data_IF_543971040635
#
_entry.id   IF_543971040635
#
_cell.length_a   1.000
_cell.length_b   1.000
_cell.length_c   1.000
_cell.angle_alpha   90.00
_cell.angle_beta   90.00
_cell.angle_gamma   90.00
#
_symmetry.space_group_name_H-M   'P 1'
#
loop_
_entity.id
_entity.type
_entity.pdbx_description
1 polymer ?
#
# COMPACT_ATOMS: atom_id res chain seq x y z
N UNK A 1 -16.75 12.14 13.79
CA UNK A 1 -15.36 10.53 13.15
C UNK A 1 -16.54 9.91 12.70
N UNK A 2 -17.48 9.68 12.11
CA UNK A 2 -18.19 8.24 11.97
C UNK A 2 -17.96 8.29 9.99
N UNK A 3 -17.95 9.71 9.19
CA UNK A 3 -17.80 9.36 7.98
C UNK A 3 -16.39 9.31 7.73
N UNK A 4 -15.03 9.40 8.56
CA UNK A 4 -13.53 9.03 8.27
C UNK A 4 -13.17 7.82 8.89
N UNK A 5 -14.03 7.41 9.66
CA UNK A 5 -13.77 5.65 10.12
C UNK A 5 -13.62 4.62 9.06
N UNK A 6 -15.11 4.60 8.35
CA UNK A 6 -15.30 3.84 7.24
C UNK A 6 -14.40 3.83 5.56
N UNK A 7 -14.06 5.00 5.65
CA UNK A 7 -13.08 5.32 4.72
C UNK A 7 -11.45 5.14 5.39
N UNK A 8 -10.86 4.76 6.30
CA UNK A 8 -9.76 4.33 7.02
C UNK A 8 -9.97 2.90 7.22
N UNK A 9 -11.24 2.43 7.51
CA UNK A 9 -11.72 0.70 7.15
C UNK A 9 -10.69 0.49 5.72
N UNK A 10 -11.84 1.21 5.02
CA UNK A 10 -11.37 0.39 3.57
C UNK A 10 -10.11 0.70 3.12
N UNK A 11 -9.58 1.80 3.38
CA UNK A 11 -7.71 1.56 3.31
C UNK A 11 -7.18 0.65 3.73
N UNK A 12 -7.38 0.55 4.98
CA UNK A 12 -6.63 -1.13 6.26
C UNK A 12 -7.24 -2.02 4.92
N UNK A 13 -8.51 -2.56 4.49
CA UNK A 13 -8.65 -3.79 4.10
C UNK A 13 -8.18 -3.86 2.78
N UNK A 14 -7.70 -3.05 1.90
CA UNK A 14 -6.91 -2.70 0.69
C UNK A 14 -5.42 -3.51 0.87
N UNK A 15 -5.18 -2.59 2.06
CA UNK A 15 -3.74 -2.72 2.61
C UNK A 15 -3.28 -4.28 2.93
N UNK A 16 -4.33 -4.54 4.10
CA UNK A 16 -4.12 -5.75 4.64
C UNK A 16 -4.15 -6.71 3.01
N UNK A 17 -5.51 -6.81 2.43
CA UNK A 17 -5.36 -7.44 0.65
C UNK A 17 -4.44 -7.48 0.67
N UNK A 18 -3.64 -6.90 0.29
CA UNK A 18 -2.06 -6.60 -0.82
C UNK A 18 -1.11 -7.25 0.12
N UNK A 19 -0.97 -7.09 1.65
CA UNK A 19 -0.13 -7.98 2.38
C UNK A 19 0.10 -9.23 2.22
N UNK A 20 -1.30 -9.45 2.32
CA UNK A 20 -1.93 -11.45 1.96
C UNK A 20 -1.66 -11.41 0.60
N UNK A 21 -1.52 -10.88 -0.43
CA UNK A 21 -1.55 -11.10 -1.72
C UNK A 21 0.17 -11.36 -2.06
N UNK A 22 0.42 -10.73 -1.58
CA UNK A 22 2.28 -10.22 -1.93
C UNK A 22 3.03 -11.29 -0.85
N UNK A 23 2.76 -11.36 0.35
CA UNK A 23 3.55 -12.40 1.27
C UNK A 23 2.92 -13.70 1.38
N UNK A 24 2.15 -14.17 1.06
CA UNK A 24 1.42 -15.87 0.96
C UNK A 24 1.02 -16.35 -0.17
N UNK A 25 0.08 -15.57 -0.62
CA UNK A 25 -0.62 -16.36 -1.92
C UNK A 25 -0.05 -16.05 -3.46
N UNK A 26 0.71 -15.07 -3.62
CA UNK A 26 1.75 -14.76 -4.58
C UNK A 26 3.39 -15.07 -4.66
N UNK A 27 3.65 -13.93 -3.78
CA UNK A 27 5.08 -14.30 -3.47
C UNK A 27 5.75 -13.88 -5.14
N UNK A 28 6.32 -12.27 -5.44
CA UNK A 28 6.59 -12.82 -6.54
C UNK A 28 8.01 -12.52 -6.43
N UNK A 29 8.80 -13.25 -7.18
CA UNK A 29 10.24 -13.26 -8.05
C UNK A 29 10.09 -13.06 -9.22
N UNK A 30 10.60 -11.31 -9.23
CA UNK A 30 10.68 -10.73 -10.53
C UNK A 30 12.12 -10.07 -10.93
N UNK A 31 12.44 -10.72 -12.39
CA UNK A 31 13.46 -10.45 -13.01
C UNK A 31 13.39 -9.23 -13.68
N UNK A 32 13.27 -7.99 -13.12
CA UNK A 32 13.71 -6.29 -13.95
C UNK A 32 15.22 -6.44 -14.95
N UNK A 33 15.12 -5.83 -15.57
CA UNK A 33 14.50 -5.05 -16.16
C UNK A 33 13.30 -5.31 -17.45
N UNK A 34 13.59 -7.12 -17.46
CA UNK A 34 12.53 -8.29 -18.07
C UNK A 34 11.51 -8.33 -17.10
N UNK A 35 10.21 -7.75 -17.84
CA UNK A 35 9.59 -8.11 -16.55
C UNK A 35 8.63 -9.59 -16.60
N UNK A 36 9.59 -10.59 -16.28
CA UNK A 36 9.86 -11.91 -15.90
C UNK A 36 9.96 -12.79 -14.77
N UNK A 37 9.48 -13.95 -14.28
CA UNK A 37 9.82 -14.22 -13.04
C UNK A 37 8.72 -15.33 -12.54
N UNK A 38 8.93 -15.95 -11.36
CA UNK A 38 8.01 -16.60 -10.66
C UNK A 38 6.54 -16.04 -9.73
N UNK A 39 5.68 -16.74 -9.89
CA UNK A 39 4.97 -16.67 -8.26
C UNK A 39 5.65 -17.73 -7.66
N UNK A 40 5.81 -17.65 -6.25
CA UNK A 40 6.79 -18.65 -5.15
C UNK A 40 5.72 -18.79 -4.36
N UNK A 41 4.34 -17.90 -4.19
CA UNK A 41 3.30 -18.04 -3.26
C UNK A 41 2.28 -19.40 -2.93
N UNK A 42 1.27 -19.31 -2.44
CA UNK A 42 0.26 -21.02 -2.90
C UNK A 42 -0.41 -21.02 -4.54
N UNK A 43 -0.11 -19.68 -5.36
CA UNK A 43 -1.00 -19.96 -5.87
C UNK A 43 -0.15 -19.63 -7.33
N UNK A 44 -0.08 -20.71 -8.54
CA UNK A 44 0.79 -20.72 -9.33
C UNK A 44 0.23 -20.35 -10.58
N UNK A 45 -0.12 -18.81 -10.51
CA UNK A 45 -1.01 -18.18 -11.21
C UNK A 45 -0.21 -16.71 -11.56
N UNK A 46 0.87 -16.52 -11.97
CA UNK A 46 1.69 -15.36 -12.08
C UNK A 46 1.12 -14.84 -12.78
N UNK A 47 0.46 -14.36 -13.87
CA UNK A 47 -0.02 -13.19 -14.74
C UNK A 47 -0.99 -12.42 -14.12
N UNK A 48 -2.09 -13.12 -13.13
CA UNK A 48 -3.32 -12.99 -12.13
C UNK A 48 -2.48 -12.25 -11.12
N UNK A 49 -1.22 -13.00 -10.79
CA UNK A 49 -0.89 -12.15 -9.31
C UNK A 49 -0.41 -11.09 -9.62
N UNK A 50 0.18 -11.17 -10.74
CA UNK A 50 0.81 -9.54 -11.07
C UNK A 50 -0.44 -8.40 -11.17
N UNK A 51 -1.79 -9.17 -11.92
CA UNK A 51 -2.40 -7.88 -11.99
C UNK A 51 -3.38 -7.90 -10.71
N UNK A 52 -3.54 -8.47 -9.75
CA UNK A 52 -3.88 -8.18 -8.47
C UNK A 52 -3.05 -7.17 -7.58
N UNK A 53 -1.82 -7.96 -7.88
CA UNK A 53 -0.74 -7.27 -7.10
C UNK A 53 -0.61 -5.35 -7.73
N UNK A 54 -0.94 -4.99 -8.99
CA UNK A 54 -0.65 -3.47 -8.90
C UNK A 54 -2.65 -3.13 -9.18
N UNK A 55 -3.61 -3.41 -9.02
CA UNK A 55 -4.89 -3.34 -9.06
C UNK A 55 -5.03 -3.20 -7.48
N UNK A 56 -4.10 -3.93 -6.71
CA UNK A 56 -4.84 -4.16 -5.05
C UNK A 56 -3.90 -2.53 -4.46
N UNK A 57 -2.36 -2.40 -4.89
CA UNK A 57 -1.90 -1.00 -5.05
C UNK A 57 -2.70 0.14 -5.28
N UNK A 58 -2.88 0.03 -6.04
CA UNK A 58 -3.91 1.16 -7.26
C UNK A 58 -5.16 1.26 -6.00
N UNK A 59 -5.80 0.37 -5.75
CA UNK A 59 -7.21 0.79 -4.41
C UNK A 59 -6.13 1.06 -2.92
N UNK A 60 -5.08 0.39 -2.86
CA UNK A 60 -4.65 1.23 -1.73
C UNK A 60 -4.57 2.86 -2.19
N UNK A 61 -3.92 3.38 -3.43
CA UNK A 61 -4.11 4.53 -3.54
C UNK A 61 -5.02 5.81 -3.82
N UNK A 62 -6.07 4.90 -4.49
CA UNK A 62 -7.18 5.56 -4.74
C UNK A 62 -8.37 5.73 -3.24
N UNK A 63 -7.78 4.90 -2.44
CA UNK A 63 -8.25 5.00 -0.77
C UNK A 63 -7.74 6.15 0.02
N UNK A 64 -6.90 6.41 -0.69
CA UNK A 64 -5.88 7.56 -0.44
C UNK A 64 -6.59 9.00 -0.24
N UNK A 65 -6.79 9.04 -1.24
CA UNK A 65 -7.33 10.15 -2.23
C UNK A 65 -8.82 10.39 -2.08
N UNK A 66 -9.88 9.40 -1.72
CA UNK A 66 -11.05 9.37 -0.91
C UNK A 66 -10.84 9.78 0.29
N UNK A 67 -10.02 9.31 1.00
CA UNK A 67 -9.56 9.94 2.23
C UNK A 67 -9.59 11.40 2.65
N UNK A 68 -8.44 12.06 1.65
CA UNK A 68 -8.27 13.53 1.63
C UNK A 68 -9.18 14.16 1.22
N UNK A 69 -10.20 14.24 -0.13
CA UNK A 69 -11.26 14.37 -0.37
C UNK A 69 -12.33 14.47 0.57
N UNK A 70 -12.36 13.61 1.27
CA UNK A 70 -13.49 13.45 2.10
C UNK A 70 -13.60 14.52 3.43
N UNK A 71 -11.87 14.54 3.33
CA UNK A 71 -11.80 15.31 4.74
C UNK A 71 -11.27 17.21 4.31
N UNK A 72 -11.28 16.98 2.87
CA UNK A 72 -10.93 18.45 2.37
C UNK A 72 -12.70 19.06 2.58
N UNK A 73 -13.97 17.84 2.13
CA UNK A 73 -15.09 17.86 1.64
C UNK A 73 -15.86 18.66 3.16
N UNK A 74 -15.50 18.11 4.35
CA UNK A 74 -16.06 17.93 5.42
C UNK A 74 -15.88 19.01 5.93
N UNK A 75 -14.55 20.00 5.80
CA UNK A 75 -13.78 20.96 6.69
C UNK A 75 -14.14 22.14 5.56
N UNK A 76 -14.06 22.08 4.26
CA UNK A 76 -14.02 23.64 3.86
C UNK A 76 -15.13 23.45 2.25
N UNK A 77 -15.34 22.42 2.11
CA UNK A 77 -16.32 22.44 0.31
C UNK A 77 -17.66 21.75 0.71
N UNK A 78 -18.24 21.80 1.94
CA UNK A 78 -19.86 21.32 2.29
C UNK A 78 -20.76 22.13 0.91
N UNK A 79 -20.39 23.56 1.52
CA UNK A 79 -21.45 24.58 0.56
C UNK A 79 -21.05 24.83 -0.69
N UNK A 80 -19.38 24.32 -1.32
CA UNK A 80 -19.20 24.77 -2.59
C UNK A 80 -19.58 23.92 -3.58
N UNK A 81 -19.51 24.41 -5.13
CA UNK A 81 -19.76 23.43 -6.17
C UNK A 81 -19.21 22.15 -6.04
N UNK A 82 -18.28 21.43 -5.34
CA UNK A 82 -17.64 20.36 -4.88
C UNK A 82 -18.39 19.53 -4.48
N UNK A 83 -20.08 19.82 -3.64
CA UNK A 83 -20.54 19.15 -3.24
C UNK A 83 -20.75 17.91 -4.52
N UNK A 84 -21.14 18.91 -5.50
CA UNK A 84 -22.47 18.00 -6.83
C UNK A 84 -20.99 17.33 -7.70
N UNK A 85 -20.00 17.63 -7.88
CA UNK A 85 -18.64 16.76 -8.30
C UNK A 85 -17.68 15.79 -7.30
N UNK A 86 -17.64 15.70 -6.50
CA UNK A 86 -16.92 14.17 -5.58
C UNK A 86 -17.52 13.07 -5.88
N UNK A 87 -18.85 12.94 -6.21
CA UNK A 87 -19.35 11.77 -6.89
C UNK A 87 -19.00 11.20 -7.60
N UNK A 88 -19.04 11.74 -8.79
CA UNK A 88 -18.55 11.35 -10.26
C UNK A 88 -17.04 11.19 -10.46
N UNK A 89 -16.32 12.07 -9.61
CA UNK A 89 -14.67 12.10 -9.32
C UNK A 89 -14.49 11.01 -8.61
N UNK A 90 -14.82 10.68 -7.63
CA UNK A 90 -14.70 9.29 -6.86
C UNK A 90 -15.36 8.09 -7.34
N UNK A 91 -16.00 7.91 -8.27
CA UNK A 91 -16.32 6.81 -9.18
C UNK A 91 -15.77 6.74 -10.16
N UNK A 92 -15.03 7.79 -10.53
CA UNK A 92 -13.78 7.69 -11.55
C UNK A 92 -12.38 7.11 -10.91
N UNK A 93 -12.23 7.78 -9.77
CA UNK A 93 -11.11 7.24 -9.39
C UNK A 93 -11.07 5.86 -8.90
N UNK A 94 -12.02 5.66 -8.70
CA UNK A 94 -12.17 4.01 -8.63
C UNK A 94 -12.64 2.94 -9.67
N UNK A 95 -12.83 3.41 -10.46
CA UNK A 95 -13.50 2.77 -11.73
C UNK A 95 -12.12 2.91 -12.62
N UNK A 96 -11.00 3.75 -12.70
CA UNK A 96 -9.50 3.25 -13.12
C UNK A 96 -8.78 2.12 -12.84
N UNK A 97 -9.02 2.07 -11.20
CA UNK A 97 -8.18 1.02 -10.48
C UNK A 97 -7.96 -0.63 -11.37
N UNK A 98 -8.97 -1.10 -11.65
CA UNK A 98 -9.23 -2.27 -12.21
C UNK A 98 -8.99 -2.26 -13.39
N UNK A 99 -9.05 -0.95 -13.96
CA UNK A 99 -8.93 -1.09 -15.77
C UNK A 99 -7.57 -0.47 -16.11
N UNK A 100 -6.94 0.19 -15.30
CA UNK A 100 -5.88 0.86 -15.99
C UNK A 100 -4.48 -0.46 -16.08
N UNK A 101 -4.79 -1.53 -15.74
CA UNK A 101 -3.48 -2.69 -16.03
C UNK A 101 -4.44 -4.07 -16.67
N UNK A 102 -5.26 -3.37 -17.37
CA UNK A 102 -5.95 -5.16 -18.40
C UNK A 102 -5.01 -4.49 -19.54
N UNK A 103 -4.69 -3.71 -20.02
CA UNK A 103 -4.08 -3.69 -21.55
C UNK A 103 -2.84 -4.32 -21.37
N UNK A 104 -1.84 -4.78 -20.23
CA UNK A 104 -1.22 -5.43 -20.60
C UNK A 104 -1.33 -7.00 -19.81
N UNK A 105 -2.71 -7.29 -18.88
CA UNK A 105 -3.01 -8.32 -18.57
C UNK A 105 -3.79 -9.04 -19.83
N UNK A 106 -4.28 -8.39 -20.85
CA UNK A 106 -5.21 -9.23 -22.49
C UNK A 106 -4.16 -9.27 -23.12
N UNK A 107 -2.87 -8.67 -23.26
CA UNK A 107 -1.66 -8.51 -24.47
C UNK A 107 -0.60 -9.66 -23.85
N UNK A 108 -0.97 -10.69 -23.08
CA UNK A 108 0.76 -11.60 -22.95
C UNK A 108 1.41 -11.81 -24.22
N UNK A 109 2.54 -12.28 -24.34
CA UNK A 109 3.64 -12.56 -25.56
C UNK A 109 3.52 -14.15 -25.28
N UNK A 110 3.77 -14.26 -26.63
CA UNK A 110 3.66 -16.05 -26.35
C UNK A 110 5.34 -16.23 -25.75
N UNK A 111 5.06 -17.39 -24.82
CA UNK A 111 5.74 -17.96 -23.99
C UNK A 111 7.17 -18.21 -24.19
N UNK A 112 7.02 -19.39 -25.25
CA UNK A 112 8.39 -20.12 -25.90
C UNK A 112 9.32 -19.16 -26.17
N UNK A 113 8.93 -18.21 -26.82
CA UNK A 113 9.90 -17.20 -27.92
C UNK A 113 10.24 -16.41 -26.99
N UNK A 114 9.15 -15.74 -26.03
CA UNK A 114 9.65 -14.32 -25.29
C UNK A 114 10.67 -15.03 -23.69
N UNK A 115 10.05 -16.10 -23.35
CA UNK A 115 11.17 -16.90 -22.64
C UNK A 115 12.97 -16.96 -23.32
N UNK A 116 12.88 -17.75 -24.21
CA UNK A 116 13.86 -17.59 -25.04
C UNK A 116 14.96 -16.09 -25.17
N UNK A 117 13.94 -15.26 -25.13
CA UNK A 117 14.62 -13.53 -25.17
C UNK A 117 15.26 -13.23 -24.20
N UNK A 118 14.42 -13.35 -22.89
CA UNK A 118 14.21 -12.93 -21.57
C UNK A 118 16.17 -13.92 -20.93
N UNK A 119 16.24 -15.09 -21.57
CA UNK A 119 17.12 -15.58 -21.22
C UNK A 119 18.35 -15.19 -21.73
N UNK A 120 18.33 -15.14 -23.23
CA UNK A 120 19.56 -14.34 -23.75
C UNK A 120 19.98 -12.74 -23.26
N UNK A 121 18.49 -12.19 -22.44
CA UNK A 121 18.94 -10.33 -21.91
C UNK A 121 19.97 -10.85 -21.14
N UNK A 122 19.45 -12.13 -19.57
CA UNK A 122 19.81 -12.32 -18.09
C UNK A 122 20.69 -13.35 -18.06
N UNK A 123 21.77 -13.54 -18.73
CA UNK A 123 22.49 -14.70 -19.19
C UNK A 123 22.75 -15.58 -17.72
N UNK A 124 22.90 -14.89 -16.59
CA UNK A 124 23.43 -15.57 -15.19
C UNK A 124 22.09 -15.39 -14.44
N UNK A 125 21.31 -15.67 -14.70
CA UNK A 125 19.71 -15.33 -14.08
C UNK A 125 19.42 -16.35 -13.18
N UNK A 126 18.38 -16.29 -12.52
CA UNK A 126 18.14 -17.61 -11.72
C UNK A 126 17.33 -19.04 -13.05
N UNK A 127 17.22 -20.04 -11.73
CA UNK A 127 16.89 -21.30 -12.76
C UNK A 127 15.35 -21.18 -14.01
N UNK A 128 15.64 -21.58 -14.71
CA UNK A 128 14.65 -21.89 -15.67
C UNK A 128 12.90 -22.34 -15.26
N UNK A 129 13.53 -22.87 -14.47
CA UNK A 129 12.30 -23.77 -13.44
C UNK A 129 12.92 -23.79 -12.03
N UNK A 130 11.37 -23.63 -10.98
CA UNK A 130 12.03 -23.64 -9.83
C UNK A 130 10.57 -24.39 -9.27
N UNK A 131 10.67 -25.42 -8.89
CA UNK A 131 9.79 -25.99 -7.91
C UNK A 131 8.73 -26.64 -8.54
N UNK A 132 8.83 -26.98 -9.78
CA UNK A 132 8.31 -27.08 -10.95
C UNK A 132 7.30 -25.76 -11.73
N UNK A 133 7.57 -24.64 -11.13
CA UNK A 133 7.16 -23.14 -11.53
C UNK A 133 8.31 -23.03 -12.57
N UNK A 134 7.99 -22.61 -13.75
CA UNK A 134 8.29 -22.12 -15.32
C UNK A 134 8.26 -20.23 -14.77
N UNK A 135 9.37 -19.61 -15.62
CA UNK A 135 9.61 -18.19 -15.96
C UNK A 135 8.50 -17.66 -16.60
N UNK A 136 7.56 -17.08 -16.10
CA UNK A 136 6.40 -16.42 -16.97
C UNK A 136 6.73 -14.87 -17.46
N UNK A 137 7.24 -14.99 -18.91
CA UNK A 137 7.03 -13.23 -18.91
C UNK A 137 5.78 -12.40 -18.94
N UNK A 138 5.75 -11.31 -18.51
CA UNK A 138 4.51 -10.55 -18.27
C UNK A 138 4.41 -10.18 -19.44
N UNK A 139 5.62 -9.14 -20.14
CA UNK A 139 5.42 -8.43 -21.31
C UNK A 139 6.99 -8.21 -22.10
N UNK A 140 6.77 -8.10 -23.25
CA UNK A 140 8.23 -7.62 -24.23
C UNK A 140 7.80 -6.16 -24.31
N UNK A 141 7.05 -5.88 -24.74
CA UNK A 141 6.54 -4.51 -25.05
C UNK A 141 6.83 -3.81 -23.47
N UNK A 142 8.01 -2.89 -23.18
CA UNK A 142 8.13 -2.54 -21.87
C UNK A 142 7.08 -0.96 -21.81
N UNK A 143 6.79 -0.45 -23.02
CA UNK A 143 6.63 1.02 -22.91
C UNK A 143 4.51 1.04 -22.85
N UNK A 144 4.29 -0.30 -22.62
CA UNK A 144 2.59 -0.32 -22.92
C UNK A 144 2.77 -0.60 -21.07
N UNK A 145 3.64 -1.34 -20.04
CA UNK A 145 3.41 -1.29 -18.80
C UNK A 145 4.15 -0.21 -18.35
N UNK A 146 4.87 0.18 -18.77
CA UNK A 146 5.19 1.42 -18.27
C UNK A 146 4.24 2.53 -18.11
N UNK A 147 3.90 2.97 -19.16
CA UNK A 147 2.58 3.58 -19.75
C UNK A 147 1.40 3.50 -18.82
N UNK A 148 1.32 2.15 -18.76
CA UNK A 148 -0.47 2.22 -17.59
C UNK A 148 0.05 2.45 -16.01
N UNK A 149 1.31 1.91 -15.82
CA UNK A 149 1.76 2.03 -14.16
C UNK A 149 1.67 3.38 -13.98
N UNK A 150 2.38 4.34 -14.71
CA UNK A 150 3.17 5.80 -14.88
C UNK A 150 1.75 6.55 -14.61
N UNK A 151 0.79 6.38 -15.94
CA UNK A 151 -0.92 7.24 -15.97
C UNK A 151 -1.90 6.32 -14.14
N UNK A 152 -2.05 5.67 -14.37
CA UNK A 152 -2.36 5.47 -12.69
C UNK A 152 -1.86 5.89 -11.36
N UNK A 153 -0.52 6.17 -11.50
CA UNK A 153 0.37 6.41 -10.50
C UNK A 153 -0.04 7.99 -10.29
N UNK A 154 0.10 8.25 -11.64
CA UNK A 154 0.09 9.95 -12.05
C UNK A 154 -1.32 10.73 -11.52
N UNK A 155 -2.06 9.75 -11.65
CA UNK A 155 -3.76 10.13 -11.42
C UNK A 155 -3.88 10.40 -9.91
N UNK A 156 -3.79 9.72 -9.19
CA UNK A 156 -3.84 9.80 -7.79
C UNK A 156 -2.48 10.27 -7.26
N UNK A 157 -1.25 10.24 -7.38
CA UNK A 157 -0.44 11.31 -7.20
C UNK A 157 -1.11 12.77 -6.96
N UNK A 158 -1.69 12.98 -8.28
CA UNK A 158 -2.02 14.42 -8.84
C UNK A 158 -3.29 14.73 -7.59
N UNK A 159 -3.96 13.57 -7.66
CA UNK A 159 -5.05 13.69 -6.68
C UNK A 159 -4.88 14.08 -5.54
N UNK A 160 -3.96 13.60 -4.81
CA UNK A 160 -3.83 13.69 -3.32
C UNK A 160 -2.87 14.49 -2.95
N UNK A 161 -1.94 15.13 -3.92
CA UNK A 161 -1.02 16.73 -3.09
C UNK A 161 -2.02 17.22 -3.81
N UNK A 162 -3.34 17.08 -4.92
CA UNK A 162 -4.13 18.89 -4.51
C UNK A 162 -5.05 18.55 -3.85
N UNK A 163 -5.69 17.53 -3.30
CA UNK A 163 -6.50 17.46 -1.80
C UNK A 163 -5.57 17.58 -0.56
N UNK A 164 -4.56 17.17 -0.71
CA UNK A 164 -3.73 17.49 0.85
C UNK A 164 -2.91 18.73 0.54
N UNK A 165 -2.38 19.49 -0.42
CA UNK A 165 -2.18 20.98 -0.45
C UNK A 165 -3.50 21.72 -0.19
N UNK A 166 -4.67 21.78 -0.59
CA UNK A 166 -5.48 22.26 -0.29
C UNK A 166 -6.03 22.41 1.25
N UNK A 167 -6.15 21.03 2.22
CA UNK A 167 -6.49 20.97 3.33
C UNK A 167 -4.72 22.37 3.75
N UNK A 168 -3.99 21.80 3.74
CA UNK A 168 -2.94 22.74 4.50
C UNK A 168 -3.05 24.16 4.26
N UNK A 169 -3.43 24.69 3.09
CA UNK A 169 -3.78 26.17 2.61
C UNK A 169 -5.34 26.40 3.63
N UNK A 170 -5.83 25.95 3.54
CA UNK A 170 -7.47 26.44 4.06
C UNK A 170 -7.18 25.84 5.83
N UNK A 171 -6.41 25.70 6.57
CA UNK A 171 -6.22 25.09 7.55
C UNK A 171 -5.28 26.17 8.12
N UNK A 172 -3.84 26.93 7.63
CA UNK A 172 -3.90 28.11 7.53
C UNK A 172 -4.55 29.41 7.62
N UNK A 173 -5.17 29.66 6.19
CA UNK A 173 -5.97 30.66 5.87
C UNK A 173 -7.19 31.20 6.72
N UNK A 174 -7.81 30.03 7.28
CA UNK A 174 -9.52 29.54 7.52
C UNK A 174 -9.30 29.75 9.47
N UNK A 175 -8.36 29.94 9.64
CA UNK A 175 -7.86 30.41 11.02
C UNK A 175 -8.68 31.49 11.50
N UNK A 176 -9.01 32.21 11.36
CA UNK A 176 -9.72 33.59 11.51
C UNK A 176 -10.95 33.73 11.36
N UNK A 177 -12.11 32.34 10.93
CA UNK A 177 -13.32 32.51 10.23
C UNK A 177 -14.08 31.55 11.09
N UNK A 178 -13.91 30.38 11.51
CA UNK A 178 -14.71 29.64 12.42
C UNK A 178 -14.29 28.59 13.53
N UNK A 179 -15.45 28.39 14.57
CA UNK A 179 -15.22 27.52 15.88
C UNK A 179 -14.21 27.97 16.89
N UNK A 180 -14.45 27.41 18.26
CA UNK A 180 -13.56 27.46 19.30
C UNK A 180 -12.85 26.90 18.90
N UNK A 181 -11.63 27.33 19.24
CA UNK A 181 -9.78 27.18 19.44
C UNK A 181 -10.21 25.59 19.63
N UNK A 182 -11.08 25.55 20.57
CA UNK A 182 -10.72 23.59 21.29
C UNK A 182 -11.22 22.75 19.85
N UNK A 183 -12.17 23.57 19.49
CA UNK A 183 -13.03 22.39 17.90
C UNK A 183 -11.69 22.43 16.75
N UNK A 184 -10.74 23.65 16.43
CA UNK A 184 -9.95 23.70 15.44
C UNK A 184 -8.91 22.94 15.92
N UNK A 185 -8.76 22.62 16.95
CA UNK A 185 -7.18 21.96 17.41
C UNK A 185 -7.47 20.75 17.30
N UNK A 186 -8.69 20.39 17.47
CA UNK A 186 -8.87 18.55 17.03
C UNK A 186 -8.77 18.68 16.13
N UNK A 187 -9.59 19.46 14.79
CA UNK A 187 -9.17 19.26 13.39
C UNK A 187 -7.97 18.99 13.23
N UNK A 188 -7.12 20.07 13.59
CA UNK A 188 -5.89 20.44 12.60
C UNK A 188 -5.02 19.12 13.49
N UNK A 189 -5.08 18.49 15.30
CA UNK A 189 -4.36 17.47 15.38
C UNK A 189 -4.75 15.73 14.40
N UNK A 190 -6.01 15.51 14.28
CA UNK A 190 -6.36 14.59 13.48
C UNK A 190 -5.68 14.99 11.83
N UNK A 191 -5.99 16.16 11.59
CA UNK A 191 -5.37 16.37 10.08
C UNK A 191 -3.83 16.23 10.14
N UNK A 192 -2.78 16.61 11.08
CA UNK A 192 -1.47 16.65 11.03
C UNK A 192 -1.33 14.83 10.98
N UNK A 193 -1.98 13.81 11.68
CA UNK A 193 -1.70 12.83 12.07
C UNK A 193 -2.07 12.04 10.85
N UNK A 194 -3.22 12.35 10.42
CA UNK A 194 -3.33 11.50 8.97
C UNK A 194 -2.38 11.87 7.49
N UNK A 195 -1.59 13.22 7.61
CA UNK A 195 -1.15 13.37 6.76
C UNK A 195 0.63 12.92 7.32
N UNK A 196 0.64 12.80 8.43
CA UNK A 196 1.99 12.29 8.91
C UNK A 196 1.79 10.73 8.03
N UNK A 197 0.46 9.51 8.75
CA UNK A 197 0.07 8.70 8.40
C UNK A 197 0.57 8.38 6.50
N UNK A 198 -0.70 9.07 5.77
CA UNK A 198 -0.76 8.90 4.47
C UNK A 198 0.95 8.97 3.61
N UNK A 199 1.74 10.38 4.16
CA UNK A 199 2.77 10.33 3.89
C UNK A 199 3.37 9.11 4.12
N UNK A 200 4.19 8.42 5.24
CA UNK A 200 4.43 7.38 5.35
C UNK A 200 4.46 6.15 4.00
N UNK A 201 2.79 6.20 4.23
CA UNK A 201 2.16 5.44 3.45
C UNK A 201 2.66 5.67 1.49
N UNK A 202 2.50 6.55 1.14
CA UNK A 202 2.66 6.95 0.21
C UNK A 202 4.38 7.15 -0.15
N UNK A 203 5.23 6.95 0.54
CA UNK A 203 6.72 7.32 0.68
C UNK A 203 7.06 5.73 0.33
N UNK A 204 6.48 4.72 1.45
CA UNK A 204 6.74 3.07 1.30
C UNK A 204 6.60 2.38 0.37
N UNK A 205 5.14 3.00 -0.66
CA UNK A 205 4.62 2.49 -1.78
C UNK A 205 5.13 3.23 -3.47
N UNK A 206 5.39 4.70 -2.78
CA UNK A 206 6.24 5.15 -4.30
C UNK A 206 7.26 5.24 -4.45
N UNK A 207 8.15 5.40 -3.58
CA UNK A 207 9.49 5.14 -3.53
C UNK A 207 9.74 3.60 -4.24
N UNK A 208 9.22 2.03 -3.98
CA UNK A 208 9.37 0.75 -4.67
C UNK A 208 8.93 1.23 -5.99
N UNK A 209 7.78 2.20 -6.32
CA UNK A 209 7.42 2.29 -7.93
C UNK A 209 7.81 2.91 -8.78
N UNK A 210 8.41 3.80 -8.27
CA UNK A 210 9.61 5.20 -8.68
C UNK A 210 10.61 3.91 -9.01
N UNK A 211 11.57 3.04 -8.26
CA UNK A 211 12.61 1.94 -8.69
C UNK A 211 12.09 1.66 -9.56
N UNK A 212 10.78 0.64 -9.56
CA UNK A 212 10.50 -0.13 -10.82
C UNK A 212 10.76 0.58 -12.19
N UNK A 213 9.72 1.73 -12.27
CA UNK A 213 9.89 2.48 -13.67
C UNK A 213 10.94 2.57 -13.95
N UNK A 214 11.93 3.60 -12.50
CA UNK A 214 13.86 3.68 -13.36
C UNK A 214 14.62 2.43 -13.70
N UNK A 215 14.44 1.13 -13.12
CA UNK A 215 14.80 -0.37 -13.18
C UNK A 215 14.34 -0.70 -14.81
N UNK A 216 13.60 -0.55 -15.45
CA UNK A 216 12.35 -0.61 -16.54
C UNK A 216 13.19 0.34 -17.35
N UNK A 217 12.89 1.68 -17.11
CA UNK A 217 13.27 2.81 -18.60
C UNK A 217 14.45 2.96 -18.59
N UNK A 218 15.81 2.38 -17.63
CA UNK A 218 17.44 1.81 -17.64
C UNK A 218 17.59 1.38 -18.34
N UNK A 219 16.69 0.37 -18.37
CA UNK A 219 17.28 -1.45 -18.58
C UNK A 219 18.39 -1.78 -17.68
N UNK A 220 18.32 -1.36 -16.34
CA UNK A 220 19.52 -1.98 -14.96
C UNK A 220 18.97 -3.02 -14.95
N UNK A 221 19.53 -3.97 -14.54
CA UNK A 221 19.36 -5.54 -13.71
C UNK A 221 20.37 -5.51 -12.88
N UNK A 222 19.61 -5.60 -11.69
CA UNK A 222 19.80 -5.87 -10.27
C UNK A 222 18.81 -6.81 -9.23
N UNK A 223 19.18 -8.12 -8.92
CA UNK A 223 18.43 -8.62 -8.75
C UNK A 223 18.33 -8.46 -6.89
N UNK A 224 19.67 -8.38 -6.38
CA UNK A 224 18.82 -7.86 -4.74
C UNK A 224 17.93 -6.76 -4.79
N UNK A 225 18.62 -5.51 -5.67
CA UNK A 225 17.43 -4.42 -5.60
C UNK A 225 16.05 -4.65 -6.09
N UNK A 226 15.67 -5.54 -7.12
CA UNK A 226 14.45 -6.54 -7.57
C UNK A 226 14.00 -7.00 -6.02
N UNK A 227 14.52 -7.57 -5.55
CA UNK A 227 14.36 -8.46 -4.40
C UNK A 227 13.87 -7.18 -3.01
N UNK A 228 14.57 -6.63 -2.69
CA UNK A 228 14.00 -5.26 -2.25
C UNK A 228 12.87 -4.70 -2.65
N UNK A 229 12.65 -3.81 -3.40
CA UNK A 229 11.35 -3.63 -4.17
C UNK A 229 10.50 -3.98 -3.78
N UNK A 230 10.24 -5.71 -4.06
CA UNK A 230 8.92 -6.40 -3.73
C UNK A 230 8.86 -6.64 -2.04
N UNK A 231 10.04 -6.61 -1.08
CA UNK A 231 10.09 -7.12 0.28
C UNK A 231 9.64 -5.68 0.61
N UNK A 232 9.67 -4.46 -0.03
CA UNK A 232 9.08 -3.20 0.66
C UNK A 232 7.91 -2.92 0.49
N UNK A 233 7.35 -3.53 -0.98
CA UNK A 233 6.01 -3.27 -0.96
C UNK A 233 5.32 -4.61 -0.39
N UNK A 234 5.81 -6.09 -0.04
CA UNK A 234 5.38 -6.88 0.65
C UNK A 234 5.07 -6.21 2.43
N UNK A 235 5.79 -5.08 2.88
CA UNK A 235 6.02 -5.26 4.31
C UNK A 235 4.72 -3.64 4.31
N UNK A 236 4.55 -2.78 3.12
CA UNK A 236 3.79 -1.24 3.34
C UNK A 236 2.57 -1.59 4.33
N UNK A 237 1.66 -2.81 4.05
CA UNK A 237 0.71 -2.37 5.41
C UNK A 237 1.19 -2.73 6.25
N UNK A 238 2.29 -3.60 6.96
CA UNK A 238 2.54 -3.55 8.12
C UNK A 238 3.24 -2.13 8.43
N UNK A 239 4.09 -2.15 8.34
CA UNK A 239 4.66 -0.51 7.99
C UNK A 239 3.15 0.85 8.85
N UNK A 240 2.43 0.39 7.46
CA UNK A 240 1.16 1.47 7.77
C UNK A 240 -0.02 1.24 8.96
N UNK A 241 0.21 -0.31 9.42
CA UNK A 241 -0.82 -0.14 10.84
C UNK A 241 0.26 0.08 11.94
N UNK A 242 1.41 0.00 11.90
CA UNK A 242 2.77 0.72 13.08
C UNK A 242 2.04 2.00 13.13
N UNK A 243 2.48 3.13 12.09
CA UNK A 243 1.99 4.48 11.96
C UNK A 243 0.84 4.21 11.94
N UNK A 244 -0.20 3.65 11.65
CA UNK A 244 -1.62 3.93 11.99
C UNK A 244 -1.54 4.20 13.79
N UNK A 245 -1.17 3.37 14.61
CA UNK A 245 -1.27 3.25 16.17
C UNK A 245 -0.46 4.23 16.90
N UNK A 246 0.85 4.47 16.71
CA UNK A 246 1.67 5.18 16.69
C UNK A 246 1.21 7.13 16.48
N UNK A 247 0.37 6.82 15.34
CA UNK A 247 0.11 8.35 15.40
C UNK A 247 -1.31 9.10 15.69
N UNK A 248 -2.17 7.51 15.90
CA UNK A 248 -3.31 8.27 16.36
C UNK A 248 -3.67 7.65 17.73
N UNK A 249 -3.91 8.56 18.42
CA UNK A 249 -4.21 8.47 20.16
C UNK A 249 -4.98 7.29 19.99
N UNK A 250 -6.35 7.38 19.69
CA UNK A 250 -7.49 6.22 19.90
C UNK A 250 -7.01 5.15 19.87
N UNK A 251 -6.23 4.83 18.56
CA UNK A 251 -5.79 3.31 18.36
C UNK A 251 -4.57 3.42 19.59
N UNK A 252 -3.58 4.27 19.39
CA UNK A 252 -2.51 4.13 20.71
C UNK A 252 -2.89 3.79 22.02
N UNK A 253 -3.90 4.32 22.37
CA UNK A 253 -4.18 3.79 23.99
C UNK A 253 -5.33 2.86 23.90
N UNK A 254 -5.95 2.56 23.06
CA UNK A 254 -6.13 0.89 23.11
C UNK A 254 -5.36 -0.21 22.78
N UNK A 255 -4.13 -0.24 21.85
CA UNK A 255 -3.46 -0.75 21.78
C UNK A 255 -2.58 -0.98 23.18
N UNK A 256 -2.08 -0.12 23.31
CA UNK A 256 -1.11 -0.08 24.74
C UNK A 256 -2.06 -0.44 25.54
N UNK A 257 -2.80 -0.25 26.07
CA UNK A 257 -3.83 -0.43 27.34
C UNK A 257 -4.37 -2.20 27.21
N UNK A 258 -4.46 -3.03 26.19
CA UNK A 258 -4.39 -3.86 25.72
C UNK A 258 -3.38 -4.57 26.52
N UNK A 259 -2.21 -4.33 26.13
CA UNK A 259 -0.56 -5.14 25.54
C UNK A 259 0.24 -5.10 27.11
N UNK A 260 -0.41 -3.85 27.99
CA UNK A 260 -0.26 -3.74 28.89
C UNK A 260 -0.60 -4.48 30.20
N UNK A 261 -2.04 -4.00 29.76
CA UNK A 261 -2.88 -5.23 30.62
C UNK A 261 -2.29 -6.85 30.04
N UNK A 262 -2.15 -7.61 29.39
CA UNK A 262 -1.94 -8.75 29.36
C UNK A 262 0.00 -8.42 29.60
N UNK A 263 0.46 -7.76 29.58
CA UNK A 263 1.67 -7.95 30.00
C UNK A 263 1.94 -8.15 31.74
N UNK A 264 0.71 -7.34 32.31
CA UNK A 264 0.34 -7.41 33.95
C UNK A 264 -0.10 -8.99 34.24
N UNK A 265 -0.93 -9.27 33.60
CA UNK A 265 -1.41 -10.96 33.95
C UNK A 265 -0.47 -11.63 33.29
N UNK A 266 0.40 -11.91 32.51
CA UNK A 266 1.74 -12.44 32.05
C UNK A 266 2.36 -12.82 33.03
N UNK A 267 2.54 -11.30 33.96
CA UNK A 267 3.99 -11.18 35.09
C UNK A 267 3.51 -11.90 36.22
N UNK A 268 2.59 -11.50 36.66
CA UNK A 268 1.76 -12.26 37.35
C UNK A 268 1.51 -14.17 37.39
N UNK A 269 1.17 -14.56 36.48
CA UNK A 269 1.10 -15.76 36.19
C UNK A 269 2.60 -16.35 36.11
N UNK A 270 3.78 -15.33 35.80
CA UNK A 270 5.36 -15.89 35.91
C UNK A 270 5.35 -16.33 37.22
N UNK A 271 5.09 -14.68 38.20
CA UNK A 271 5.29 -14.93 39.62
C UNK A 271 4.43 -16.41 40.12
N UNK A 272 3.20 -16.44 39.88
CA UNK A 272 2.52 -17.58 40.66
C UNK A 272 3.31 -18.98 40.08
N UNK A 273 3.37 -18.73 39.26
CA UNK A 273 4.75 -20.67 38.14
C UNK A 273 5.72 -20.61 39.39
N UNK A 274 6.59 -19.23 39.30
CA UNK A 274 8.06 -19.47 40.11
C UNK A 274 7.37 -19.58 41.81
N UNK A 275 6.56 -19.15 42.30
CA UNK A 275 5.84 -19.40 43.63
C UNK A 275 5.65 -21.00 43.92
N UNK A 276 4.77 -21.34 42.98
CA UNK A 276 4.66 -22.90 43.10
C UNK A 276 5.92 -23.92 42.58
N UNK A 277 6.75 -23.22 41.80
CA UNK A 277 7.64 -24.09 41.70
C UNK A 277 8.74 -24.48 42.68
N UNK A 278 8.80 -23.10 43.70
CA UNK A 278 9.80 -23.37 45.17
C UNK A 278 8.57 -23.47 46.33
N UNK A 279 7.58 -24.06 45.76
CA UNK A 279 6.55 -25.01 47.04
C UNK A 279 7.01 -26.56 46.95
N UNK A 280 7.21 -26.80 45.88
CA UNK A 280 7.04 -28.00 45.46
C UNK A 280 8.72 -28.70 45.68
N UNK A 281 9.87 -27.88 45.79
CA UNK A 281 11.27 -28.27 46.41
C UNK A 281 11.61 -28.64 47.75
N UNK A 282 10.42 -28.51 48.64
CA UNK A 282 10.43 -28.38 50.14
C UNK A 282 9.51 -29.15 50.49
N UNK A 283 9.16 -30.40 49.58
CA UNK A 283 8.42 -31.82 50.43
C UNK A 283 9.38 -32.65 50.05
#
# INVERSE_FOLDING_TARGET
>A
MGSVKWLMFNLHVWSSMSDLVMSFIGIPYILLPAPAGYGLGLVDAPRLMVYFMVTLLAAIAASIVALYENRFFILFAQKSRWSSIRKPFLLFIFTIVPLVFLPPFFNPPDQETSLQIVLSQLPCQSPVTYKNRKIYVLSLDLILLLVCIATGTTIHAISSITFGTLIFINLVTLRNRIQSEKAMEVHRKFAHALTIQSAFLLSVVLAPVLALLWIMATHHHDQALNNFVFITLSLHGAGSTIMMIFVHKPYRDFTFSKICCCFGKWKQLGDEIKRSSHVSVII
#
